data_IF_632100290975
#
_entry.id   IF_632100290975
#
_cell.length_a   1.000
_cell.length_b   1.000
_cell.length_c   1.000
_cell.angle_alpha   90.00
_cell.angle_beta   90.00
_cell.angle_gamma   90.00
#
_symmetry.space_group_name_H-M   'P 1'
#
loop_
_entity.id
_entity.type
_entity.pdbx_description
1 polymer ?
#
# COMPACT_ATOMS: atom_id res chain seq x y z
N UNK A 1 7.79 18.58 12.75
CA UNK A 1 9.17 17.50 12.38
C UNK A 1 8.27 16.69 13.63
N UNK A 2 9.08 15.27 12.69
CA UNK A 2 8.59 13.65 13.67
C UNK A 2 9.53 13.84 15.04
N UNK A 3 8.86 13.63 15.89
CA UNK A 3 9.85 13.50 17.08
C UNK A 3 10.53 12.01 16.61
N UNK A 4 11.82 11.89 16.94
CA UNK A 4 12.14 10.58 16.41
C UNK A 4 12.68 9.92 18.34
N UNK A 5 11.29 9.31 18.26
CA UNK A 5 11.03 8.35 19.32
C UNK A 5 12.39 7.10 18.50
N UNK A 6 12.44 6.27 19.82
CA UNK A 6 13.19 5.20 18.94
C UNK A 6 12.03 4.24 18.94
N UNK A 7 11.84 3.73 17.74
CA UNK A 7 10.76 2.66 17.58
C UNK A 7 11.80 1.56 17.21
N UNK A 8 10.91 0.06 18.03
CA UNK A 8 11.42 -0.90 17.26
C UNK A 8 11.42 -1.45 15.69
N UNK A 9 11.64 -2.62 15.55
CA UNK A 9 11.49 -2.78 14.54
C UNK A 9 10.64 -2.87 13.63
N UNK A 10 9.65 -4.20 14.86
CA UNK A 10 8.64 -4.20 14.78
C UNK A 10 7.00 -3.37 14.72
N UNK A 11 7.56 -1.91 15.93
CA UNK A 11 6.73 -0.88 15.30
C UNK A 11 7.15 -0.31 14.07
N UNK A 12 8.10 -0.35 13.44
CA UNK A 12 8.43 0.45 12.27
C UNK A 12 7.71 -0.21 11.05
N UNK A 13 7.88 -2.00 11.35
CA UNK A 13 7.12 -2.53 10.44
C UNK A 13 5.28 -2.70 10.35
N UNK A 14 4.75 -2.47 11.70
CA UNK A 14 3.57 -2.22 11.67
C UNK A 14 3.08 -0.57 11.16
N UNK A 15 3.86 0.73 11.74
CA UNK A 15 3.78 1.61 11.26
C UNK A 15 3.26 1.98 9.47
N UNK A 16 4.41 1.05 8.86
CA UNK A 16 4.70 1.13 7.33
C UNK A 16 2.79 -0.18 6.76
N UNK A 17 2.88 -0.80 7.49
CA UNK A 17 1.57 -1.74 6.90
C UNK A 17 0.56 -0.99 7.25
N UNK A 18 0.36 0.01 7.85
CA UNK A 18 -0.75 0.46 8.48
C UNK A 18 -0.81 1.60 7.22
N UNK A 19 0.28 2.25 6.91
CA UNK A 19 0.67 3.51 5.75
C UNK A 19 0.20 2.96 4.42
N UNK A 20 0.81 1.66 3.88
CA UNK A 20 0.80 0.61 2.95
C UNK A 20 -1.20 0.45 2.54
N UNK A 21 -1.62 0.07 4.04
CA UNK A 21 -2.93 -0.20 3.47
C UNK A 21 -4.27 0.72 3.83
N UNK A 22 -3.90 2.18 4.29
CA UNK A 22 -4.52 3.33 4.18
C UNK A 22 -4.17 4.07 2.49
N UNK A 23 -3.46 4.05 1.91
CA UNK A 23 -2.51 4.20 0.92
C UNK A 23 -3.90 4.37 -0.51
N UNK A 24 -4.87 4.70 -0.43
CA UNK A 24 -6.12 4.61 -1.57
C UNK A 24 -5.48 4.80 -2.82
N UNK A 25 -4.54 5.55 -3.29
CA UNK A 25 -4.01 6.34 -4.38
C UNK A 25 -3.72 4.56 -5.10
N UNK A 26 -2.38 3.56 -4.02
CA UNK A 26 -1.49 2.64 -4.86
C UNK A 26 -2.80 1.36 -4.36
N UNK A 27 -3.68 1.60 -3.74
CA UNK A 27 -4.72 0.56 -4.05
C UNK A 27 -5.83 0.79 -5.28
N UNK A 28 -6.14 1.91 -5.91
CA UNK A 28 -6.66 2.33 -7.03
C UNK A 28 -5.85 1.97 -8.52
N UNK A 29 -4.45 2.27 -8.32
CA UNK A 29 -3.77 1.44 -9.09
C UNK A 29 -3.14 0.08 -9.26
N UNK A 30 -3.33 -0.82 -8.17
CA UNK A 30 -3.44 -2.11 -8.18
C UNK A 30 -5.00 -2.70 -8.99
N UNK A 31 -5.99 -1.61 -8.44
CA UNK A 31 -7.45 -2.44 -9.32
C UNK A 31 -7.14 -1.94 -10.56
N UNK A 32 -6.99 -1.09 -10.80
CA UNK A 32 -7.01 -0.42 -12.58
C UNK A 32 -6.11 -1.82 -13.14
N UNK A 33 -4.71 -2.03 -12.73
CA UNK A 33 -3.36 -3.19 -13.64
C UNK A 33 -4.43 -4.53 -13.35
N UNK A 34 -5.43 -4.40 -12.56
CA UNK A 34 -6.29 -6.12 -12.40
C UNK A 34 -7.36 -6.02 -13.73
N UNK A 35 -8.49 -4.93 -13.55
CA UNK A 35 -9.12 -4.90 -14.47
C UNK A 35 -8.35 -4.74 -15.59
N UNK A 36 -7.65 -4.51 -16.42
CA UNK A 36 -6.63 -3.93 -17.40
C UNK A 36 -6.39 -5.87 -17.97
N UNK A 37 -5.66 -6.48 -17.06
CA UNK A 37 -5.70 -7.75 -17.13
C UNK A 37 -6.87 -8.82 -17.13
N UNK A 38 -7.55 -8.50 -16.61
CA UNK A 38 -8.96 -9.21 -17.33
C UNK A 38 -9.46 -8.97 -17.97
N UNK A 39 -9.41 -7.49 -18.95
CA UNK A 39 -10.34 -7.27 -20.47
C UNK A 39 -8.91 -7.82 -21.01
N UNK A 40 -7.78 -7.79 -21.40
CA UNK A 40 -7.07 -8.25 -22.08
C UNK A 40 -7.11 -10.03 -22.10
N UNK A 41 -7.98 -10.48 -21.23
CA UNK A 41 -7.70 -12.36 -21.01
C UNK A 41 -8.97 -12.25 -21.76
N UNK A 42 -9.98 -11.52 -21.83
CA UNK A 42 -11.53 -11.58 -22.21
C UNK A 42 -11.60 -11.64 -23.91
N UNK A 43 -10.52 -10.47 -24.69
CA UNK A 43 -10.10 -10.44 -26.09
C UNK A 43 -9.52 -11.52 -26.31
#
# INVERSE_FOLDING_TARGET
MRRFRKMTLQELISENKRQLLNDREALEKIEKKLEERMLKKAE
#
